data_IF_652716244754
#
_entry.id   IF_652716244754
#
_cell.length_a   1.000
_cell.length_b   1.000
_cell.length_c   1.000
_cell.angle_alpha   90.00
_cell.angle_beta   90.00
_cell.angle_gamma   90.00
#
_symmetry.space_group_name_H-M   'P 1'
#
loop_
_entity.id
_entity.type
_entity.pdbx_description
1 polymer ?
#
# COMPACT_ATOMS: atom_id res chain seq x y z
N UNK A 1 -2.76 4.45 -12.89
CA UNK A 1 -3.60 4.64 -11.87
C UNK A 1 -4.37 5.49 -12.10
N UNK A 2 -5.49 4.89 -12.68
CA UNK A 2 -6.76 5.58 -12.69
C UNK A 2 -7.38 6.64 -11.90
N UNK A 3 -7.19 7.56 -11.93
CA UNK A 3 -8.04 9.27 -11.18
C UNK A 3 -8.70 8.52 -10.12
N UNK A 4 -8.54 8.48 -9.17
CA UNK A 4 -8.73 7.98 -7.51
C UNK A 4 -8.84 9.35 -7.29
N UNK A 5 -10.37 10.06 -7.22
CA UNK A 5 -10.63 11.77 -6.70
C UNK A 5 -10.21 11.78 -5.41
N UNK A 6 -8.87 12.31 -4.98
CA UNK A 6 -8.37 12.34 -3.76
C UNK A 6 -8.72 13.76 -3.01
N UNK A 7 -9.32 14.24 -3.40
CA UNK A 7 -10.10 15.82 -3.08
C UNK A 7 -10.26 15.65 -1.34
N UNK A 8 -11.18 14.75 -0.78
CA UNK A 8 -11.23 14.90 0.32
C UNK A 8 -10.24 14.17 1.18
N UNK A 9 -9.04 13.76 0.77
CA UNK A 9 -8.01 12.96 1.31
C UNK A 9 -6.91 14.01 1.87
N UNK A 10 -7.20 13.69 3.60
CA UNK A 10 -6.09 14.68 4.02
C UNK A 10 -4.53 14.86 3.67
N UNK A 11 -4.34 15.68 4.46
CA UNK A 11 -2.27 15.82 3.81
C UNK A 11 -1.59 14.56 3.87
N UNK A 12 -1.80 14.07 5.45
CA UNK A 12 -1.11 12.67 5.98
C UNK A 12 -1.55 11.17 4.91
N UNK A 13 -2.93 11.39 4.51
CA UNK A 13 -3.13 10.37 3.33
C UNK A 13 -2.94 10.80 1.98
N UNK A 14 -2.39 12.07 1.79
CA UNK A 14 -1.46 12.08 0.60
C UNK A 14 -0.41 11.83 0.16
N UNK A 15 0.51 11.93 1.56
CA UNK A 15 1.81 11.08 1.57
C UNK A 15 1.88 9.58 1.64
N UNK A 16 1.32 8.91 1.75
CA UNK A 16 0.91 7.30 1.38
C UNK A 16 0.51 7.34 0.06
N UNK A 17 -0.18 7.62 -0.40
CA UNK A 17 -0.50 7.74 -2.17
C UNK A 17 0.34 8.20 -2.76
N UNK A 18 1.33 9.14 -2.40
CA UNK A 18 2.98 9.97 -3.46
C UNK A 18 4.05 8.40 -3.05
N UNK A 19 3.99 7.77 -1.63
CA UNK A 19 4.97 6.91 -1.79
C UNK A 19 4.30 5.53 -2.16
N UNK A 20 3.34 5.15 -2.04
CA UNK A 20 2.52 4.02 -2.95
C UNK A 20 2.69 3.99 -4.55
N UNK A 21 2.61 5.43 -5.06
CA UNK A 21 2.59 5.63 -6.48
C UNK A 21 4.25 5.14 -6.74
N UNK A 22 5.29 5.78 -6.08
CA UNK A 22 6.79 6.04 -6.20
C UNK A 22 7.20 4.65 -6.12
N UNK A 23 7.13 3.98 -4.79
CA UNK A 23 6.86 2.31 -4.85
C UNK A 23 6.29 1.48 -6.17
N UNK A 24 5.32 1.73 -6.62
CA UNK A 24 4.83 1.06 -7.91
C UNK A 24 5.42 1.36 -9.04
N UNK A 25 6.13 2.61 -9.14
CA UNK A 25 6.49 3.35 -10.59
C UNK A 25 8.23 2.69 -10.43
N UNK A 26 8.96 2.41 -9.43
CA UNK A 26 10.15 1.59 -9.71
C UNK A 26 9.86 0.06 -9.41
N UNK A 27 9.35 -0.60 -9.09
CA UNK A 27 8.32 -1.64 -9.83
C UNK A 27 7.92 -1.83 -10.91
N UNK A 28 7.47 -1.37 -11.72
CA UNK A 28 7.60 -1.11 -13.36
C UNK A 28 8.74 -1.61 -14.06
N UNK A 29 9.64 -1.01 -13.74
CA UNK A 29 10.85 -1.38 -14.74
C UNK A 29 11.07 -3.19 -14.27
N UNK A 30 10.91 -3.08 -13.10
CA UNK A 30 11.17 -5.17 -12.67
C UNK A 30 10.25 -5.98 -13.15
N UNK A 31 8.72 -5.11 -13.43
CA UNK A 31 8.03 -6.09 -15.04
C UNK A 31 8.67 -6.60 -15.68
N UNK A 32 9.79 -7.29 -16.05
CA UNK A 32 9.86 -7.42 -17.07
C UNK A 32 9.37 -8.73 -17.82
N UNK A 33 8.45 -9.42 -16.92
CA UNK A 33 8.30 -10.66 -17.62
C UNK A 33 6.19 -10.46 -17.61
N UNK A 34 5.60 -11.01 -18.54
CA UNK A 34 4.26 -11.00 -18.59
C UNK A 34 3.37 -11.35 -17.26
N UNK A 35 4.42 -12.29 -16.77
CA UNK A 35 3.29 -12.77 -15.02
C UNK A 35 3.87 -11.62 -14.04
N UNK A 36 4.52 -10.59 -13.81
CA UNK A 36 5.05 -9.54 -12.89
C UNK A 36 3.99 -8.78 -13.72
N UNK A 37 3.80 -8.43 -15.11
CA UNK A 37 2.95 -6.64 -15.80
C UNK A 37 1.48 -7.40 -14.93
N UNK A 38 1.38 -8.69 -15.23
CA UNK A 38 -0.61 -8.96 -14.64
C UNK A 38 0.17 -8.76 -12.77
N UNK A 39 1.12 -8.60 -12.14
CA UNK A 39 0.82 -8.57 -11.13
C UNK A 39 1.03 -7.08 -10.85
N UNK A 40 1.42 -6.34 -11.21
CA UNK A 40 1.34 -5.31 -11.32
C UNK A 40 0.50 -4.60 -11.72
N UNK A 41 -0.68 -5.05 -12.64
CA UNK A 41 -1.71 -5.00 -13.38
C UNK A 41 -2.91 -4.79 -11.42
N UNK A 42 -3.03 -6.18 -11.02
CA UNK A 42 -3.59 -6.65 -10.17
C UNK A 42 -3.09 -5.39 -8.96
N UNK A 43 -2.15 -5.14 -8.26
CA UNK A 43 -1.88 -4.34 -7.52
C UNK A 43 -1.79 -3.04 -7.38
N UNK A 44 -2.26 -2.62 -8.95
CA UNK A 44 -2.85 -1.31 -9.78
C UNK A 44 -4.19 -1.12 -8.76
N UNK A 45 -4.90 -1.78 -9.36
CA UNK A 45 -6.34 -2.30 -9.19
C UNK A 45 -6.65 -2.40 -7.48
N UNK A 46 -5.49 -2.63 -6.60
CA UNK A 46 -6.26 -2.86 -5.32
C UNK A 46 -5.72 -1.83 -5.04
N UNK A 47 -4.25 -1.09 -5.23
CA UNK A 47 -4.08 0.51 -4.88
C UNK A 47 -5.68 1.66 -5.21
N UNK A 48 -6.11 1.63 -6.33
CA UNK A 48 -6.71 2.27 -6.66
C UNK A 48 -8.26 2.04 -5.96
N UNK A 49 -8.64 0.83 -5.37
CA UNK A 49 -9.88 0.89 -4.56
C UNK A 49 -9.44 0.94 -3.06
N UNK A 50 -8.21 0.94 -2.93
CA UNK A 50 -7.84 1.37 -1.54
C UNK A 50 -8.15 3.28 -1.19
N UNK A 51 -7.15 3.47 -2.42
CA UNK A 51 -7.41 5.81 -2.99
C UNK A 51 -8.77 5.67 -2.73
N UNK A 52 -9.35 5.22 -3.39
CA UNK A 52 -11.18 5.45 -3.40
C UNK A 52 -12.19 5.60 -1.81
N UNK A 53 -11.62 4.23 -1.20
CA UNK A 53 -12.02 3.97 0.19
C UNK A 53 -11.46 5.11 1.27
N UNK A 54 -10.19 5.17 1.03
CA UNK A 54 -9.76 6.63 2.01
C UNK A 54 -10.24 7.80 1.06
N UNK A 55 -10.72 8.16 -0.18
CA UNK A 55 -11.17 9.51 -0.37
C UNK A 55 -12.65 9.21 0.64
N UNK A 56 -13.86 8.25 0.35
CA UNK A 56 -15.08 8.02 0.94
C UNK A 56 -15.22 7.94 2.52
N UNK A 57 -14.08 8.14 3.20
CA UNK A 57 -13.61 7.75 4.67
C UNK A 57 -13.93 6.50 4.94
N UNK A 58 -14.17 5.41 4.64
CA UNK A 58 -14.59 3.96 4.78
C UNK A 58 -12.91 3.51 5.13
N UNK A 59 -11.65 4.04 5.45
CA UNK A 59 -10.43 3.49 6.45
C UNK A 59 -10.64 4.50 7.72
N UNK A 60 -10.74 3.56 8.76
CA UNK A 60 -10.40 4.06 9.76
C UNK A 60 -8.97 4.80 10.44
N UNK A 61 -9.04 5.70 11.06
CA UNK A 61 -7.88 6.90 10.91
C UNK A 61 -7.16 5.77 11.79
N UNK A 62 -6.95 4.77 12.58
CA UNK A 62 -5.89 4.03 12.73
C UNK A 62 -5.10 3.02 11.96
N UNK A 63 -5.80 2.55 10.69
CA UNK A 63 -5.32 2.08 9.21
C UNK A 63 -4.49 3.18 8.51
N UNK A 64 -5.03 4.25 8.39
CA UNK A 64 -3.89 5.35 7.69
C UNK A 64 -2.79 5.74 8.49
N UNK A 65 -3.05 5.83 9.71
CA UNK A 65 -1.65 6.29 10.50
C UNK A 65 -0.53 4.97 10.24
N UNK A 66 -1.11 3.91 10.50
CA UNK A 66 -0.26 2.57 9.99
C UNK A 66 0.43 2.59 8.27
N UNK A 67 -0.19 2.72 7.91
CA UNK A 67 -0.18 3.10 6.54
C UNK A 67 0.78 4.04 6.12
N UNK A 68 0.91 5.07 7.20
CA UNK A 68 1.87 6.61 6.81
C UNK A 68 3.53 5.45 7.83
N UNK A 69 3.29 5.33 8.74
CA UNK A 69 4.42 4.92 8.90
C UNK A 69 5.25 3.62 8.18
N UNK A 70 4.07 3.04 7.29
CA UNK A 70 4.52 1.75 6.46
C UNK A 70 5.47 2.81 5.12
N UNK A 71 4.70 3.62 4.85
CA UNK A 71 5.47 4.69 3.45
C UNK A 71 6.71 5.45 3.99
N UNK A 72 6.70 5.85 5.38
CA UNK A 72 7.55 6.42 5.71
C UNK A 72 9.07 5.45 6.20
N UNK A 73 9.00 4.11 6.77
CA UNK A 73 9.89 3.08 6.47
C UNK A 73 10.25 2.59 4.93
N UNK A 74 9.39 2.56 3.70
CA UNK A 74 9.80 2.52 2.78
C UNK A 74 10.54 3.82 1.70
N UNK A 75 10.02 4.57 2.43
CA UNK A 75 10.71 6.38 2.02
C UNK A 75 12.31 6.27 2.25
N UNK A 76 12.50 5.58 3.84
CA UNK A 76 13.64 5.61 4.52
C UNK A 76 14.63 4.63 4.07
N UNK A 77 13.81 4.02 2.87
CA UNK A 77 14.36 2.59 2.20
C UNK A 77 15.00 1.47 3.40
N UNK A 78 14.14 1.43 4.24
CA UNK A 78 14.18 0.22 5.56
C UNK A 78 12.91 -0.56 5.55
N UNK A 79 13.43 -1.42 4.05
CA UNK A 79 12.48 -2.77 4.19
C UNK A 79 12.12 -3.80 5.48
N UNK A 80 13.36 -3.91 6.09
CA UNK A 80 13.03 -4.99 7.33
C UNK A 80 12.23 -4.06 8.47
N UNK A 81 12.33 -2.56 8.66
CA UNK A 81 11.17 -2.17 9.34
C UNK A 81 9.67 -2.34 8.81
N UNK A 82 9.34 -2.01 7.35
CA UNK A 82 8.34 -1.87 6.96
C UNK A 82 8.16 -3.54 7.03
N UNK A 83 8.35 -4.42 6.59
CA UNK A 83 8.06 -5.58 6.95
C UNK A 83 7.70 -5.77 8.59
N UNK A 84 8.36 -5.83 9.04
CA UNK A 84 7.88 -5.46 10.42
C UNK A 84 6.70 -4.94 11.14
N UNK A 85 6.34 -3.85 10.74
CA UNK A 85 5.30 -2.77 11.44
C UNK A 85 4.11 -3.54 10.26
N UNK A 86 4.44 -4.42 9.03
CA UNK A 86 3.11 -5.09 8.74
C UNK A 86 2.97 -6.11 9.14
N UNK A 87 3.95 -6.99 9.74
CA UNK A 87 4.06 -8.21 10.58
C UNK A 87 3.19 -8.08 11.78
N UNK A 88 3.77 -7.00 12.38
CA UNK A 88 3.28 -6.69 14.14
C UNK A 88 1.42 -6.05 14.12
N UNK A 89 1.16 -5.91 12.50
CA UNK A 89 -0.17 -5.78 12.50
C UNK A 89 -1.35 -6.54 13.12
N UNK A 90 -0.94 -7.95 13.33
CA UNK A 90 -1.95 -8.80 14.08
C UNK A 90 -2.69 -8.92 15.23
N UNK A 91 -2.18 -7.65 16.45
CA UNK A 91 -2.23 -7.57 17.60
C UNK A 91 -2.95 -6.41 18.27
N UNK A 92 -3.77 -5.34 17.15
CA UNK A 92 -4.48 -4.48 17.57
C UNK A 92 -6.13 -4.45 16.56
N UNK A 93 -6.89 -5.34 17.28
CA UNK A 93 -8.28 -5.88 18.04
C UNK A 93 -8.80 -4.45 16.81
N UNK A 94 -9.24 -4.95 15.75
CA UNK A 94 -10.21 -4.97 14.60
C UNK A 94 -11.07 -5.84 13.99
N UNK A 95 -12.04 -5.74 14.66
CA UNK A 95 -13.02 -6.82 14.25
C UNK A 95 -13.23 -7.43 13.34
N UNK A 96 -13.40 -8.81 13.05
CA UNK A 96 -13.41 -9.80 11.98
C UNK A 96 -13.98 -9.28 10.26
N UNK A 97 -14.58 -8.26 10.46
CA UNK A 97 -15.04 -7.60 9.10
C UNK A 97 -14.40 -6.64 7.72
N UNK A 98 -13.67 -5.30 8.88
CA UNK A 98 -12.64 -4.47 8.11
C UNK A 98 -11.15 -5.18 7.64
N UNK A 99 -11.10 -6.27 8.31
CA UNK A 99 -9.83 -7.04 8.20
C UNK A 99 -9.65 -7.98 7.18
N UNK A 100 -10.42 -8.62 6.46
CA UNK A 100 -10.79 -9.40 4.86
C UNK A 100 -10.67 -8.53 3.88
N UNK A 101 -11.48 -7.02 3.99
CA UNK A 101 -11.28 -6.20 2.97
C UNK A 101 -9.81 -5.21 2.73
N UNK A 102 -9.16 -5.35 3.67
CA UNK A 102 -7.82 -4.60 4.05
C UNK A 102 -6.33 -5.82 3.74
N UNK A 103 -7.29 -6.90 3.78
CA UNK A 103 -6.32 -8.26 3.60
C UNK A 103 -5.74 -8.12 2.05
N UNK A 104 -6.47 -7.91 0.81
CA UNK A 104 -6.13 -7.65 -0.13
C UNK A 104 -5.25 -6.76 -1.26
N UNK A 105 -5.43 -5.69 -0.40
CA UNK A 105 -4.24 -4.76 -0.78
C UNK A 105 -2.85 -4.84 0.10
N UNK A 106 -3.07 -5.02 1.25
CA UNK A 106 -1.87 -5.57 2.37
C UNK A 106 -1.25 -6.36 2.00
N UNK A 107 -1.78 -7.53 1.10
CA UNK A 107 -1.12 -8.80 0.07
C UNK A 107 -0.46 -7.98 -0.75
N UNK A 108 -0.99 -7.87 -1.50
CA UNK A 108 -0.75 -6.12 -2.54
C UNK A 108 0.83 -5.95 -2.40
N UNK A 109 0.88 -4.79 -1.17
CA UNK A 109 1.95 -4.32 -0.75
C UNK A 109 3.04 -4.57 -0.27
N UNK A 110 2.70 -5.94 0.48
CA UNK A 110 3.91 -6.80 1.04
C UNK A 110 4.10 -7.69 -0.33
N UNK A 111 4.12 -7.75 -1.55
CA UNK A 111 4.29 -8.39 -2.50
C UNK A 111 5.59 -7.60 -3.38
N UNK A 112 5.13 -5.89 -3.36
CA UNK A 112 5.84 -4.94 -4.13
C UNK A 112 7.06 -4.42 -3.17
N UNK A 113 7.10 -4.23 -1.85
CA UNK A 113 8.15 -4.22 -0.85
C UNK A 113 8.62 -5.22 -1.12
N UNK A 114 8.70 -6.40 -1.03
CA UNK A 114 9.47 -7.55 -1.42
C UNK A 114 10.03 -7.68 -3.03
N UNK A 115 9.75 -6.96 -3.62
CA UNK A 115 10.36 -7.06 -5.44
C UNK A 115 11.08 -5.99 -5.21
N UNK A 116 10.92 -4.34 -4.23
CA UNK A 116 11.77 -3.53 -4.03
C UNK A 116 12.85 -4.00 -3.59
N UNK A 117 12.99 -4.89 -2.26
CA UNK A 117 14.22 -5.26 -2.00
C UNK A 117 14.96 -6.24 -2.22
N UNK A 118 14.39 -6.90 -3.35
CA UNK A 118 15.41 -8.13 -4.14
C UNK A 118 15.66 -7.56 -5.51
N UNK A 119 15.36 -6.27 -5.48
CA UNK A 119 15.72 -5.53 -6.48
C UNK A 119 16.72 -4.77 -6.48
N UNK A 120 17.38 -3.95 -4.75
CA UNK A 120 18.77 -3.11 -4.41
C UNK A 120 19.57 -3.89 -4.09
#
# INVERSE_FOLDING_TARGET
MASADVSRVPADQKAVLASLNALFNACLPLANNPARKREMDDNSKRLGALFWRLNEGQVSAHVVARLQQLCAALDAGNYPAATQIQARRGKVELTTSDWDECGTWLTALKRLIKVRQMAG
#
